data_IF_010000946201
#
_entry.id   IF_010000946201
#
_cell.length_a   1.000
_cell.length_b   1.000
_cell.length_c   1.000
_cell.angle_alpha   90.00
_cell.angle_beta   90.00
_cell.angle_gamma   90.00
#
_symmetry.space_group_name_H-M   'P 1'
#
loop_
_entity.id
_entity.type
_entity.pdbx_description
1 polymer ?
#
# COMPACT_ATOMS: atom_id res chain seq x y z
N UNK A 1 8.68 9.43 18.13
CA UNK A 1 8.88 8.23 18.12
C UNK A 1 8.63 7.70 16.89
N UNK A 2 10.01 7.83 15.87
CA UNK A 2 9.59 7.98 14.45
C UNK A 2 9.11 6.66 13.86
N UNK A 3 9.49 5.33 14.44
CA UNK A 3 9.12 4.00 13.54
C UNK A 3 7.66 3.75 13.21
N UNK A 4 7.12 4.45 14.91
CA UNK A 4 4.83 4.72 14.53
C UNK A 4 4.98 5.52 13.39
N UNK A 5 5.45 6.70 13.34
CA UNK A 5 5.01 8.02 12.05
C UNK A 5 5.38 7.21 10.76
N UNK A 6 6.27 6.81 10.91
CA UNK A 6 6.25 6.19 9.44
C UNK A 6 5.59 5.21 9.22
N UNK A 7 5.28 4.50 9.75
CA UNK A 7 4.31 3.20 9.35
C UNK A 7 3.09 4.18 9.38
N UNK A 8 2.31 5.45 10.33
CA UNK A 8 1.33 5.57 9.96
C UNK A 8 1.24 7.25 8.51
N UNK A 9 2.36 7.41 7.82
CA UNK A 9 2.53 8.13 6.67
C UNK A 9 2.88 6.70 5.65
N UNK A 10 3.10 5.88 5.73
CA UNK A 10 3.12 5.00 4.68
C UNK A 10 1.62 4.32 4.46
N UNK A 11 1.25 3.98 5.75
CA UNK A 11 -0.53 3.89 5.67
C UNK A 11 -1.79 5.01 4.75
N UNK A 12 -0.83 5.97 5.48
CA UNK A 12 -2.34 7.04 4.71
C UNK A 12 -1.31 7.40 3.35
N UNK A 13 -0.44 7.44 2.81
CA UNK A 13 0.13 7.34 1.50
C UNK A 13 -0.36 5.80 0.26
N UNK A 14 -0.42 5.10 0.96
CA UNK A 14 -1.47 3.58 0.54
C UNK A 14 -2.97 3.88 0.64
N UNK A 15 -3.55 4.03 1.37
CA UNK A 15 -4.77 4.68 1.33
C UNK A 15 -5.01 5.67 0.45
N UNK A 16 -4.01 7.12 0.61
CA UNK A 16 -4.22 7.84 -0.48
C UNK A 16 -4.45 7.54 -2.08
N UNK A 17 -3.45 6.57 -2.43
CA UNK A 17 -2.87 6.02 -3.56
C UNK A 17 -4.64 5.44 -3.89
N UNK A 18 -5.07 4.39 -2.99
CA UNK A 18 -6.17 3.58 -3.57
C UNK A 18 -7.35 4.80 -3.70
N UNK A 19 -7.50 6.00 -3.01
CA UNK A 19 -8.49 6.57 -3.20
C UNK A 19 -8.22 7.66 -4.32
N UNK A 20 -7.09 8.02 -4.53
CA UNK A 20 -6.58 8.67 -5.90
C UNK A 20 -6.64 7.57 -7.21
N UNK A 21 -6.37 6.48 -7.37
CA UNK A 21 -6.36 5.36 -8.27
C UNK A 21 -7.09 5.87 -9.45
N UNK A 22 -8.48 6.06 -9.84
CA UNK A 22 -9.23 6.39 -10.81
C UNK A 22 -8.83 7.67 -11.43
N UNK A 23 -8.25 8.50 -10.93
CA UNK A 23 -7.62 9.54 -11.24
C UNK A 23 -6.10 9.23 -12.04
N UNK A 24 -5.28 9.10 -10.97
CA UNK A 24 -3.69 8.68 -11.44
C UNK A 24 -3.54 7.34 -12.28
N UNK A 25 -4.81 6.39 -13.00
CA UNK A 25 -4.57 5.23 -13.33
C UNK A 25 -3.68 4.49 -12.67
N UNK A 26 -3.82 4.34 -11.26
CA UNK A 26 -3.12 3.44 -10.49
C UNK A 26 -3.72 1.80 -10.42
N UNK A 27 -2.88 0.66 -10.98
CA UNK A 27 -3.37 -0.63 -11.10
C UNK A 27 -2.91 -1.13 -9.56
N UNK A 28 -1.87 -0.95 -8.85
CA UNK A 28 -1.57 -1.80 -8.04
C UNK A 28 -0.82 -0.92 -6.93
N UNK A 29 -1.39 -1.42 -5.72
CA UNK A 29 -0.77 -0.61 -4.35
C UNK A 29 -0.45 -1.73 -3.31
N UNK A 30 1.24 -1.46 -2.84
CA UNK A 30 1.28 -2.82 -2.17
C UNK A 30 2.22 -1.93 -0.71
N UNK A 31 1.39 -2.61 0.47
CA UNK A 31 2.20 -2.35 1.49
C UNK A 31 2.29 -2.80 2.79
N UNK A 32 2.90 -2.84 3.40
CA UNK A 32 3.10 -3.56 4.73
C UNK A 32 3.04 -5.60 4.68
N UNK A 33 3.36 -5.92 2.93
CA UNK A 33 2.67 -7.28 2.87
C UNK A 33 1.21 -7.14 2.60
N UNK A 34 0.51 -6.55 2.09
CA UNK A 34 -1.18 -6.75 1.77
C UNK A 34 -0.64 -5.45 0.03
N UNK A 35 -1.64 -5.84 -0.62
CA UNK A 35 -1.38 -5.67 -2.28
C UNK A 35 -3.01 -5.21 -2.33
N UNK A 36 -3.50 -3.75 -2.90
CA UNK A 36 -4.57 -3.63 -3.59
C UNK A 36 -4.66 -3.28 -5.36
N UNK A 37 -5.14 -3.59 -5.85
CA UNK A 37 -5.45 -4.16 -7.11
C UNK A 37 -7.02 -3.20 -7.36
N UNK A 38 -6.15 -2.05 -9.00
CA UNK A 38 -7.94 -1.35 -9.19
C UNK A 38 -8.52 -2.77 -10.31
N UNK A 39 -9.55 -2.15 -10.09
CA UNK A 39 -10.87 -3.25 -10.60
C UNK A 39 -11.40 -4.12 -9.79
N UNK A 40 -11.18 -4.25 -8.94
CA UNK A 40 -11.70 -5.15 -7.54
C UNK A 40 -12.51 -4.11 -6.63
N UNK A 41 -13.75 -4.22 -6.86
CA UNK A 41 -14.78 -3.03 -6.55
C UNK A 41 -14.39 -2.58 -5.17
N UNK A 42 -14.54 -3.39 -4.34
CA UNK A 42 -14.19 -3.17 -2.88
C UNK A 42 -13.00 -2.58 -2.36
N UNK A 43 -11.89 -1.88 -2.94
CA UNK A 43 -11.08 -1.72 -2.20
C UNK A 43 -10.40 -2.64 -1.50
N UNK A 44 -10.22 -3.90 -1.74
CA UNK A 44 -9.51 -4.87 -0.68
C UNK A 44 -8.06 -5.27 -0.89
N UNK A 45 -7.80 -4.93 0.26
CA UNK A 45 -6.41 -5.71 0.71
C UNK A 45 -5.79 -6.92 0.36
N UNK A 46 -5.08 -7.65 -0.36
CA UNK A 46 -4.79 -8.85 -0.47
C UNK A 46 -3.33 -9.36 0.78
N UNK A 47 -3.60 -10.46 1.52
CA UNK A 47 -2.32 -10.64 1.72
C UNK A 47 -1.29 -11.16 1.08
N UNK A 48 0.01 -10.63 0.82
CA UNK A 48 1.16 -11.03 0.00
C UNK A 48 2.12 -11.69 0.59
N UNK A 49 1.67 -12.87 1.42
CA UNK A 49 2.70 -13.88 2.06
C UNK A 49 4.30 -13.64 2.84
N UNK A 50 4.64 -11.83 2.35
CA UNK A 50 5.37 -11.55 3.44
C UNK A 50 5.32 -10.52 4.52
N UNK A 51 3.99 -11.26 5.08
CA UNK A 51 3.86 -10.95 6.45
C UNK A 51 5.01 -10.73 7.68
N UNK A 52 5.74 -11.20 7.53
CA UNK A 52 6.84 -11.33 8.70
C UNK A 52 6.89 -10.02 9.41
N UNK A 53 6.86 -10.02 10.83
CA UNK A 53 6.77 -8.76 11.66
C UNK A 53 8.12 -7.40 11.27
N UNK A 54 9.36 -8.36 10.94
CA UNK A 54 10.22 -7.41 10.70
C UNK A 54 10.22 -7.12 9.26
N UNK A 55 9.86 -7.99 8.70
CA UNK A 55 9.19 -7.10 7.05
C UNK A 55 7.75 -6.32 6.93
N UNK A 56 7.35 -6.29 7.52
CA UNK A 56 6.18 -5.34 7.91
C UNK A 56 6.42 -3.98 8.33
N UNK A 57 7.85 -3.70 9.15
CA UNK A 57 8.50 -2.47 9.60
C UNK A 57 9.44 -2.02 8.20
N UNK A 58 9.88 -2.51 7.45
CA UNK A 58 10.78 -1.82 6.32
C UNK A 58 9.96 -1.96 4.97
N UNK A 59 8.54 -2.77 5.12
CA UNK A 59 7.25 -2.74 4.11
C UNK A 59 6.49 -1.13 4.23
N UNK A 60 6.45 -1.12 5.28
CA UNK A 60 6.19 0.11 5.84
C UNK A 60 6.34 1.20 5.42
N UNK A 61 7.92 1.26 5.29
CA UNK A 61 8.65 2.57 4.86
C UNK A 61 8.26 2.62 3.42
N UNK A 62 8.10 1.47 2.70
CA UNK A 62 8.39 1.04 1.39
C UNK A 62 6.94 0.78 0.52
N UNK A 63 6.07 2.03 0.66
CA UNK A 63 4.77 1.61 -0.11
C UNK A 63 5.02 2.08 -1.92
N UNK A 64 4.46 1.17 -2.34
CA UNK A 64 4.98 0.65 -3.64
C UNK A 64 3.67 0.87 -4.66
N UNK A 65 3.53 1.74 -5.51
CA UNK A 65 2.63 2.40 -6.13
C UNK A 65 2.78 2.26 -7.58
N UNK A 66 1.67 1.35 -8.55
CA UNK A 66 2.54 1.07 -9.68
C UNK A 66 0.77 1.71 -11.03
N UNK A 67 1.10 2.60 -11.68
CA UNK A 67 0.50 3.44 -11.98
C UNK A 67 0.09 2.66 -14.06
N UNK A 68 -0.77 2.32 -14.67
CA UNK A 68 -0.61 2.50 -16.24
C UNK A 68 0.14 3.73 -16.63
N UNK A 69 0.74 3.24 -17.80
CA UNK A 69 1.53 4.36 -18.36
C UNK A 69 0.67 5.04 -19.50
#
# INVERSE_FOLDING_TARGET
GSAKEHVRRGWQLAHWAVANASSLHIQRVTYAGREWTAGNTDSKWYPTGVADAKGAERAAEAVRITSAR
#
